data_IF_497907901256
#
_entry.id   IF_497907901256
#
_cell.length_a   1.000
_cell.length_b   1.000
_cell.length_c   1.000
_cell.angle_alpha   90.00
_cell.angle_beta   90.00
_cell.angle_gamma   90.00
#
_symmetry.space_group_name_H-M   'P 1'
#
loop_
_entity.id
_entity.type
_entity.pdbx_description
1 polymer ?
#
# COMPACT_ATOMS: atom_id res chain seq x y z
N UNK A 1 -15.72 3.56 6.70
CA UNK A 1 -14.20 3.58 7.20
C UNK A 1 -13.18 2.48 6.01
N UNK A 2 -13.13 2.02 6.73
CA UNK A 2 -11.94 1.01 5.98
C UNK A 2 -12.34 0.40 4.63
N UNK A 3 -13.75 0.36 3.83
CA UNK A 3 -13.74 0.39 2.66
C UNK A 3 -13.31 1.65 2.08
N UNK A 4 -13.64 2.65 2.64
CA UNK A 4 -12.74 3.84 1.56
C UNK A 4 -11.40 3.77 1.54
N UNK A 5 -11.23 3.58 3.01
CA UNK A 5 -9.34 3.55 2.85
C UNK A 5 -9.05 2.29 1.65
N UNK A 6 -9.36 1.41 1.94
CA UNK A 6 -8.90 0.47 0.63
C UNK A 6 -9.74 0.69 -0.72
N UNK A 7 -10.34 1.53 -0.63
CA UNK A 7 -10.62 1.73 -2.73
C UNK A 7 -9.42 3.13 -2.53
N UNK A 8 -9.30 3.92 -1.90
CA UNK A 8 -8.49 4.80 -2.09
C UNK A 8 -6.80 4.52 -2.47
N UNK A 9 -6.42 3.80 -1.34
CA UNK A 9 -5.69 2.72 -1.81
C UNK A 9 -5.43 2.20 -2.95
N UNK A 10 -6.38 1.19 -3.34
CA UNK A 10 -6.53 0.42 -5.02
C UNK A 10 -6.02 1.48 -5.52
N UNK A 11 -7.20 2.95 -5.80
CA UNK A 11 -6.93 3.86 -6.95
C UNK A 11 -5.57 4.66 -6.95
N UNK A 12 -5.18 4.95 -6.04
CA UNK A 12 -3.39 5.02 -5.75
C UNK A 12 -2.77 4.10 -6.99
N UNK A 13 -2.94 2.89 -6.41
CA UNK A 13 -1.91 1.66 -6.67
C UNK A 13 -1.84 1.82 -8.18
N UNK A 14 -3.31 1.85 -8.82
CA UNK A 14 -4.06 1.87 -10.48
C UNK A 14 -3.29 2.90 -11.53
N UNK A 15 -3.51 4.05 -10.44
CA UNK A 15 -2.77 5.25 -10.90
C UNK A 15 -1.57 5.49 -11.01
N UNK A 16 -0.21 4.91 -9.92
CA UNK A 16 0.73 5.23 -10.47
C UNK A 16 1.80 3.56 -10.73
N UNK A 17 1.26 2.70 -10.10
CA UNK A 17 1.63 1.02 -11.21
C UNK A 17 0.85 1.03 -11.94
N UNK A 18 0.25 1.65 -12.57
CA UNK A 18 -0.56 1.09 -13.79
C UNK A 18 -1.46 -0.23 -13.49
N UNK A 19 -1.62 -1.05 -12.40
CA UNK A 19 -2.30 -1.59 -12.53
C UNK A 19 -3.48 -1.61 -12.99
N UNK A 20 -3.91 -3.22 -13.17
CA UNK A 20 -5.20 -3.00 -13.74
C UNK A 20 -6.20 -3.08 -12.35
N UNK A 21 -7.78 -2.55 -12.46
CA UNK A 21 -8.50 -2.17 -11.41
C UNK A 21 -9.11 -3.41 -10.48
N UNK A 22 -9.18 -4.68 -10.79
CA UNK A 22 -9.18 -5.94 -10.62
C UNK A 22 -7.82 -6.68 -10.08
N UNK A 23 -6.67 -6.22 -10.21
CA UNK A 23 -5.54 -6.35 -9.52
C UNK A 23 -5.25 -6.03 -7.63
N UNK A 24 -6.41 -6.47 -7.32
CA UNK A 24 -6.98 -5.49 -5.70
C UNK A 24 -6.78 -6.89 -4.65
N UNK A 25 -5.29 -6.86 -4.36
CA UNK A 25 -4.95 -8.28 -3.20
C UNK A 25 -4.68 -7.18 -1.49
N UNK A 26 -5.82 -7.23 -0.93
CA UNK A 26 -5.86 -6.22 -0.06
C UNK A 26 -5.82 -7.27 1.72
N UNK A 27 -5.52 -7.02 2.72
CA UNK A 27 -6.10 -7.68 4.27
C UNK A 27 -5.44 -6.41 5.14
N UNK A 28 -6.38 -6.11 5.32
CA UNK A 28 -6.86 -5.00 6.61
C UNK A 28 -6.64 -5.56 7.99
N UNK A 29 -5.86 -5.30 8.86
CA UNK A 29 -5.70 -5.66 10.01
C UNK A 29 -5.82 -4.29 11.09
N UNK A 30 -7.05 -4.17 12.06
CA UNK A 30 -7.71 -3.52 13.16
C UNK A 30 -6.55 -3.85 14.20
N UNK A 31 -5.86 -2.68 14.83
CA UNK A 31 -5.19 -3.07 16.25
C UNK A 31 -5.91 -2.09 17.45
N UNK A 32 -5.84 -2.31 18.58
CA UNK A 32 -6.56 -1.59 19.67
C UNK A 32 -5.24 -0.67 20.03
N UNK A 33 -5.90 0.20 20.19
CA UNK A 33 -4.70 1.74 21.17
C UNK A 33 -3.36 0.90 21.80
N UNK A 34 -1.76 1.37 21.50
CA UNK A 34 -1.36 0.73 22.11
C UNK A 34 -0.43 -0.40 21.41
N UNK A 35 -1.27 -1.47 20.51
CA UNK A 35 -0.17 -2.35 20.18
C UNK A 35 0.40 -1.95 18.90
N UNK A 36 0.36 -1.13 18.25
CA UNK A 36 1.31 -0.42 17.52
C UNK A 36 2.31 0.57 17.98
N UNK A 37 3.81 -0.10 17.37
CA UNK A 37 4.42 1.47 18.14
C UNK A 37 5.12 1.72 17.02
N UNK A 38 4.77 2.78 16.65
CA UNK A 38 5.38 3.91 15.08
C UNK A 38 5.93 5.06 15.79
N UNK A 39 6.96 5.49 15.93
CA UNK A 39 7.96 6.61 15.89
C UNK A 39 7.73 7.90 15.07
N UNK A 40 8.96 8.17 14.79
CA UNK A 40 9.13 9.34 13.44
C UNK A 40 10.50 9.30 13.26
N UNK A 41 11.64 8.42 14.43
CA UNK A 41 12.89 8.26 13.33
C UNK A 41 13.59 9.61 13.39
N UNK A 42 12.91 10.45 14.94
CA UNK A 42 13.94 11.59 15.28
C UNK A 42 13.50 12.63 14.00
N UNK A 43 12.76 12.35 13.44
CA UNK A 43 11.97 13.39 12.27
C UNK A 43 10.97 14.78 12.33
N UNK A 44 10.85 14.74 13.86
CA UNK A 44 9.31 15.30 14.14
C UNK A 44 8.33 15.35 13.78
N UNK A 45 7.56 14.13 13.47
CA UNK A 45 6.66 13.71 12.98
C UNK A 45 5.51 12.94 13.64
N UNK A 46 4.34 14.10 14.62
CA UNK A 46 3.49 13.98 15.65
C UNK A 46 2.41 12.76 14.71
N UNK A 47 1.99 11.15 16.00
CA UNK A 47 1.46 10.67 15.41
C UNK A 47 0.04 10.83 16.24
N UNK A 48 -0.58 9.87 15.28
CA UNK A 48 -2.18 10.67 16.32
C UNK A 48 -2.54 8.84 16.28
N UNK A 49 -4.31 8.27 16.28
CA UNK A 49 -4.78 7.48 16.75
C UNK A 49 -5.20 7.32 15.06
N UNK A 50 -4.78 7.70 14.27
CA UNK A 50 -4.78 7.46 12.86
C UNK A 50 -4.14 6.78 11.92
N UNK A 51 -3.26 6.67 13.12
CA UNK A 51 -1.65 5.65 12.01
C UNK A 51 -2.48 5.03 11.07
N UNK A 52 -1.85 4.55 9.87
CA UNK A 52 -1.70 3.38 8.58
C UNK A 52 -0.84 3.28 8.26
N UNK A 53 0.03 2.01 8.95
CA UNK A 53 1.29 1.30 8.38
C UNK A 53 0.55 0.28 7.39
N UNK A 54 1.33 0.86 5.89
CA UNK A 54 1.19 0.67 4.79
C UNK A 54 2.07 0.02 4.30
N UNK A 55 1.99 -1.68 4.01
CA UNK A 55 3.08 -3.11 3.81
C UNK A 55 2.69 -3.47 2.54
N UNK A 56 3.50 -2.93 1.42
CA UNK A 56 3.26 -3.58 0.04
C UNK A 56 3.85 -4.24 -0.52
N UNK A 57 3.95 -5.74 -1.34
CA UNK A 57 4.53 -6.57 -1.73
C UNK A 57 4.68 -6.34 -3.38
N UNK A 58 5.75 -5.64 -4.65
CA UNK A 58 5.36 -5.87 -5.42
C UNK A 58 6.43 -6.17 -6.55
N UNK A 59 6.48 -6.22 -7.79
CA UNK A 59 7.52 -6.61 -8.70
C UNK A 59 7.55 -5.19 -9.54
N UNK A 60 8.45 -5.34 -10.06
CA UNK A 60 9.02 -4.30 -11.34
C UNK A 60 8.61 -2.66 -11.22
N UNK A 61 8.47 -2.53 -10.10
CA UNK A 61 8.35 -1.02 -10.07
C UNK A 61 9.67 -0.31 -9.87
N UNK A 62 9.98 0.92 -10.51
CA UNK A 62 11.38 1.66 -10.51
C UNK A 62 10.94 2.69 -8.98
N UNK A 63 12.08 3.31 -8.90
CA UNK A 63 12.21 4.17 -8.05
C UNK A 63 11.25 5.60 -8.24
N UNK A 64 11.26 5.42 -9.48
CA UNK A 64 10.12 7.33 -9.54
C UNK A 64 8.90 6.79 -9.19
N UNK A 65 8.57 5.63 -9.76
CA UNK A 65 7.01 5.14 -9.47
C UNK A 65 6.89 5.11 -7.73
N UNK A 66 7.53 4.17 -7.07
CA UNK A 66 7.49 4.16 -6.01
C UNK A 66 7.23 5.65 -5.44
N UNK A 67 8.31 6.57 -5.84
CA UNK A 67 8.27 7.67 -5.20
C UNK A 67 6.64 8.55 -5.57
N UNK A 68 6.11 8.62 -6.90
CA UNK A 68 4.99 8.94 -7.31
C UNK A 68 3.84 8.33 -6.37
N UNK A 69 4.11 6.82 -5.84
CA UNK A 69 2.78 6.57 -5.27
C UNK A 69 2.84 6.63 -3.86
N UNK A 70 4.04 7.08 -3.26
CA UNK A 70 4.34 7.70 -2.09
C UNK A 70 3.29 8.81 -1.86
N UNK A 71 3.77 9.90 -2.83
CA UNK A 71 3.34 11.73 -2.60
C UNK A 71 1.87 11.25 -2.96
N UNK A 72 1.13 10.78 -4.13
CA UNK A 72 -0.26 10.56 -4.38
C UNK A 72 -0.85 10.07 -3.18
N UNK A 73 -0.27 8.70 -2.04
CA UNK A 73 -1.33 8.05 -1.73
C UNK A 73 -0.89 8.72 0.26
N UNK A 74 -0.22 9.54 0.11
CA UNK A 74 -0.38 10.73 1.44
C UNK A 74 -1.25 11.61 1.12
N UNK A 75 -1.24 12.26 -0.46
CA UNK A 75 -2.35 13.40 -0.50
C UNK A 75 -3.96 12.82 -0.39
N UNK A 76 -4.13 11.49 -1.32
CA UNK A 76 -5.34 10.63 -1.42
C UNK A 76 -5.97 10.34 -0.09
N UNK A 77 -5.25 9.93 1.10
CA UNK A 77 -5.10 9.88 2.20
C UNK A 77 -5.73 11.08 3.25
N UNK A 78 -5.22 11.65 3.05
CA UNK A 78 -5.00 13.22 3.94
C UNK A 78 -6.86 14.04 3.49
N UNK A 79 -7.02 13.57 1.97
CA UNK A 79 -8.33 14.13 1.61
C UNK A 79 -9.56 13.17 2.73
N UNK A 80 -9.39 11.96 2.92
CA UNK A 80 -10.54 10.94 3.40
C UNK A 80 -9.80 10.87 5.24
N UNK A 81 -9.16 12.09 5.42
CA UNK A 81 -8.92 12.53 6.94
C UNK A 81 -7.91 11.79 7.46
N UNK A 82 -6.88 10.58 7.13
CA UNK A 82 -5.61 10.57 7.50
C UNK A 82 -4.54 11.17 7.16
N UNK A 83 -4.03 11.59 8.67
CA UNK A 83 -2.87 12.75 8.32
C UNK A 83 -1.39 12.67 7.76
N UNK A 84 -0.94 13.16 6.92
CA UNK A 84 0.66 12.96 6.25
C UNK A 84 1.61 12.30 7.23
N UNK A 85 1.19 12.94 8.19
CA UNK A 85 2.09 12.68 9.41
C UNK A 85 1.89 11.01 10.09
N UNK A 86 0.99 10.58 9.73
CA UNK A 86 0.22 9.49 9.94
C UNK A 86 0.18 8.31 9.56
N UNK A 87 0.92 8.13 8.37
CA UNK A 87 0.91 7.22 6.92
C UNK A 87 2.30 6.98 6.72
N UNK A 88 2.68 5.66 6.93
CA UNK A 88 3.84 4.77 6.73
C UNK A 88 3.86 4.15 5.73
N UNK A 89 4.54 3.87 4.67
CA UNK A 89 4.81 2.80 3.73
C UNK A 89 6.04 2.14 3.79
N UNK A 90 5.88 0.71 3.71
CA UNK A 90 7.02 -0.02 3.29
C UNK A 90 6.58 -0.92 1.87
N UNK A 91 7.63 -0.78 1.57
CA UNK A 91 7.31 -1.68 -0.26
C UNK A 91 8.56 -2.98 -0.35
N UNK A 92 7.96 -4.52 -0.13
CA UNK A 92 9.29 -5.17 -0.38
C UNK A 92 8.96 -5.88 -1.96
N UNK A 93 9.88 -6.02 -2.68
CA UNK A 93 10.27 -6.65 -4.06
C UNK A 93 10.17 -8.27 -4.02
N UNK A 94 9.36 -8.98 -4.76
CA UNK A 94 9.67 -9.95 -5.58
C UNK A 94 9.60 -10.41 -6.81
N UNK A 95 9.62 -11.54 -7.48
CA UNK A 95 9.40 -11.65 -8.67
C UNK A 95 8.30 -12.34 -9.53
N UNK A 96 8.14 -12.41 -10.80
CA UNK A 96 6.97 -12.79 -11.27
C UNK A 96 6.56 -14.24 -10.78
N UNK A 97 7.61 -15.15 -10.75
CA UNK A 97 7.64 -16.40 -10.39
C UNK A 97 7.17 -16.13 -8.64
N UNK A 98 6.88 -15.54 -8.32
CA UNK A 98 6.54 -15.80 -6.48
C UNK A 98 4.94 -15.82 -6.21
N UNK A 99 4.40 -15.52 -7.49
CA UNK A 99 2.93 -15.35 -7.81
C UNK A 99 1.81 -16.55 -7.95
N UNK A 100 0.98 -16.78 -7.00
CA UNK A 100 -0.11 -17.43 -7.95
C UNK A 100 -1.19 -17.27 -7.37
N UNK A 101 -2.19 -16.45 -8.39
CA UNK A 101 -3.34 -15.72 -8.04
C UNK A 101 -4.55 -16.57 -7.76
N UNK A 102 -4.46 -18.21 -7.68
CA UNK A 102 -5.38 -19.31 -7.70
C UNK A 102 -4.98 -20.36 -8.82
N UNK A 103 -5.66 -21.61 -8.44
CA UNK A 103 -5.72 -23.11 -8.94
C UNK A 103 -4.12 -23.55 -8.67
N UNK A 104 -3.00 -22.97 -7.80
CA UNK A 104 -1.60 -23.45 -7.96
C UNK A 104 -1.43 -23.33 -9.29
N UNK A 105 -1.46 -22.02 -10.17
CA UNK A 105 -0.48 -21.75 -11.35
C UNK A 105 0.36 -20.49 -10.94
N UNK A 106 1.45 -20.36 -11.79
CA UNK A 106 2.27 -18.82 -11.36
C UNK A 106 2.21 -18.10 -13.22
N UNK A 107 0.70 -17.15 -12.96
CA UNK A 107 -0.12 -16.38 -13.97
C UNK A 107 0.73 -15.90 -14.73
N UNK A 108 1.66 -15.14 -13.82
CA UNK A 108 3.09 -14.83 -14.81
C UNK A 108 3.77 -15.44 -16.18
N UNK A 109 4.20 -16.60 -15.74
CA UNK A 109 4.69 -17.28 -16.22
C UNK A 109 4.02 -18.13 -17.32
N UNK A 110 2.99 -18.39 -17.06
CA UNK A 110 2.00 -19.27 -17.99
C UNK A 110 1.93 -18.58 -19.11
N UNK A 111 1.35 -16.98 -19.16
CA UNK A 111 1.03 -16.00 -19.94
C UNK A 111 0.03 -15.90 -19.76
N UNK A 112 -1.02 -16.07 -18.93
CA UNK A 112 -2.65 -15.69 -18.27
C UNK A 112 -2.70 -14.13 -17.75
N UNK A 113 -1.56 -13.37 -17.88
CA UNK A 113 -1.62 -11.88 -17.29
C UNK A 113 -0.73 -11.23 -18.57
#
# INVERSE_FOLDING_TARGET
>A
ELTLLADTIQQVLVETFTTPELDRYQIIHEHRPGLIKALDTGLGYPRTNKLVVLQITQQGRTTSQKQAMYALMSERLEEIGIPPTDLIISVTENTKEDWSFGLGRAQFLTGDL
#
